data_IF_160223804775
#
_entry.id   IF_160223804775
#
_cell.length_a   1.000
_cell.length_b   1.000
_cell.length_c   1.000
_cell.angle_alpha   90.00
_cell.angle_beta   90.00
_cell.angle_gamma   90.00
#
_symmetry.space_group_name_H-M   'P 1'
#
loop_
_entity.id
_entity.type
_entity.pdbx_description
1 polymer ?
#
# COMPACT_ATOMS: atom_id res chain seq x y z
N UNK A 1 7.82 25.08 -11.76
CA UNK A 1 8.07 24.49 -10.79
C UNK A 1 6.96 23.72 -10.12
N UNK A 2 5.15 24.34 -9.76
CA UNK A 2 4.13 23.54 -9.41
C UNK A 2 4.05 22.23 -10.04
N UNK A 3 3.98 22.13 -11.18
CA UNK A 3 3.85 21.29 -12.26
C UNK A 3 4.90 19.82 -12.27
N UNK A 4 6.20 20.17 -11.50
CA UNK A 4 6.91 18.79 -11.07
C UNK A 4 7.05 18.25 -9.78
N UNK A 5 6.63 19.30 -8.61
CA UNK A 5 6.26 18.72 -7.90
C UNK A 5 5.03 17.82 -7.32
N UNK A 6 3.80 18.69 -8.13
CA UNK A 6 2.55 17.95 -8.55
C UNK A 6 2.15 16.27 -9.25
N UNK A 7 3.53 16.42 -10.37
CA UNK A 7 3.58 15.32 -11.15
C UNK A 7 4.35 13.97 -9.87
N UNK A 8 5.34 14.47 -9.06
CA UNK A 8 5.93 13.60 -8.05
C UNK A 8 5.09 13.16 -6.91
N UNK A 9 4.13 14.09 -6.86
CA UNK A 9 3.05 13.79 -5.10
C UNK A 9 2.22 12.73 -6.34
N UNK A 10 1.58 13.01 -7.31
CA UNK A 10 1.14 11.61 -8.28
C UNK A 10 1.57 10.76 -8.25
N UNK A 11 2.97 10.36 -8.07
CA UNK A 11 3.25 9.43 -8.54
C UNK A 11 3.36 8.52 -6.83
N UNK A 12 3.09 9.09 -5.75
CA UNK A 12 2.66 8.46 -4.68
C UNK A 12 1.29 7.78 -4.73
N UNK A 13 1.20 6.54 -4.57
CA UNK A 13 -0.46 5.80 -4.21
C UNK A 13 -0.45 6.95 -2.46
N UNK A 14 -1.98 7.18 -3.08
CA UNK A 14 -2.07 7.80 -1.54
C UNK A 14 -2.49 7.01 -0.11
N UNK A 15 -2.94 5.59 -0.44
CA UNK A 15 -3.17 4.20 0.46
C UNK A 15 -1.82 3.78 1.01
N UNK A 16 -0.81 3.61 -0.14
CA UNK A 16 0.66 3.21 0.24
C UNK A 16 1.28 4.40 0.97
N UNK A 17 0.96 5.33 1.06
CA UNK A 17 1.96 6.41 1.53
C UNK A 17 1.01 6.91 3.08
N UNK A 18 0.05 6.70 2.90
CA UNK A 18 -0.66 6.80 4.22
C UNK A 18 -0.45 5.76 5.20
N UNK A 19 -0.19 4.27 4.19
CA UNK A 19 0.28 3.31 5.31
C UNK A 19 1.87 3.33 5.87
N UNK A 20 2.68 4.02 5.33
CA UNK A 20 4.00 4.49 5.71
C UNK A 20 3.59 5.68 6.67
N UNK A 21 3.36 6.22 6.03
CA UNK A 21 2.94 7.48 7.34
C UNK A 21 2.40 6.70 8.84
N UNK A 22 1.47 6.19 8.69
CA UNK A 22 0.95 5.06 10.16
C UNK A 22 2.46 4.58 10.47
N UNK A 23 3.07 4.24 10.13
CA UNK A 23 4.40 3.49 9.79
C UNK A 23 5.28 3.82 10.88
N UNK A 24 5.31 5.36 10.85
CA UNK A 24 6.01 6.20 10.88
C UNK A 24 6.06 7.04 12.73
N UNK A 25 4.85 6.63 12.54
CA UNK A 25 4.19 6.71 13.92
C UNK A 25 4.94 5.89 15.23
N UNK A 26 4.76 4.80 15.69
CA UNK A 26 5.13 4.48 16.46
C UNK A 26 5.29 2.77 15.71
N UNK A 27 6.37 1.89 16.69
CA UNK A 27 6.35 0.68 16.32
C UNK A 27 5.13 -0.57 16.51
N UNK A 28 3.76 0.15 17.30
CA UNK A 28 2.83 -0.49 17.56
C UNK A 28 2.12 -0.83 16.35
N UNK A 29 1.95 0.68 15.94
CA UNK A 29 1.30 1.07 14.68
C UNK A 29 1.74 0.59 13.75
N UNK A 30 2.92 0.33 13.37
CA UNK A 30 3.96 -0.46 12.32
C UNK A 30 3.40 -1.72 12.02
N UNK A 31 3.04 -2.46 13.52
CA UNK A 31 3.28 -3.69 13.72
C UNK A 31 1.58 -4.45 13.03
N UNK A 32 0.57 -3.19 13.79
CA UNK A 32 -0.71 -3.20 13.71
C UNK A 32 -0.61 -3.64 11.88
N UNK A 33 -0.55 -2.26 11.44
CA UNK A 33 -0.76 -2.06 9.98
C UNK A 33 0.13 -3.19 9.22
N UNK A 34 1.36 -3.88 9.51
CA UNK A 34 2.15 -4.79 8.31
C UNK A 34 1.28 -5.76 8.76
N UNK A 35 0.68 -6.32 9.98
CA UNK A 35 -0.28 -7.32 10.03
C UNK A 35 -1.46 -7.16 9.37
N UNK A 36 -2.33 -6.37 9.25
CA UNK A 36 -3.31 -6.16 8.23
C UNK A 36 -3.42 -6.26 7.15
N UNK A 37 -1.95 -5.81 6.46
CA UNK A 37 -1.69 -6.22 5.00
C UNK A 37 -1.20 -7.45 4.75
N UNK A 38 -0.89 -8.11 5.66
CA UNK A 38 -0.92 -9.99 5.55
C UNK A 38 -1.86 -10.91 5.69
N UNK A 39 -2.54 -10.14 6.45
CA UNK A 39 -3.82 -10.73 6.63
C UNK A 39 -4.80 -10.68 5.42
N UNK A 40 -4.93 -9.47 5.09
CA UNK A 40 -5.47 -8.98 3.76
C UNK A 40 -5.12 -9.94 2.33
N UNK A 41 -3.70 -9.95 2.43
CA UNK A 41 -2.63 -10.45 1.19
C UNK A 41 -2.14 -9.51 0.41
N UNK A 42 -2.29 -8.34 0.95
CA UNK A 42 -2.03 -7.18 -0.06
C UNK A 42 -0.40 -6.54 0.16
N UNK A 43 0.26 -6.00 -0.47
CA UNK A 43 1.52 -5.32 -0.64
C UNK A 43 1.61 -3.87 -1.41
N UNK A 44 2.53 -3.59 -0.90
CA UNK A 44 2.78 -2.28 -1.51
C UNK A 44 3.44 -2.52 -2.31
N UNK A 45 3.15 -1.59 -3.73
CA UNK A 45 3.45 -1.60 -4.88
C UNK A 45 4.69 -1.11 -5.03
N UNK A 46 4.97 0.16 -4.64
CA UNK A 46 5.71 1.06 -4.80
C UNK A 46 6.84 0.80 -4.47
N UNK A 47 7.78 0.48 -4.98
CA UNK A 47 9.40 -0.04 -4.56
C UNK A 47 10.25 1.20 -3.45
N UNK A 48 9.97 2.23 -3.68
CA UNK A 48 10.88 3.27 -2.54
C UNK A 48 9.60 3.26 -1.24
N UNK A 49 8.54 2.95 -1.18
CA UNK A 49 7.87 3.32 -0.14
C UNK A 49 8.08 1.53 0.58
N UNK A 50 8.11 0.62 -0.67
CA UNK A 50 8.07 -0.64 0.40
C UNK A 50 9.28 -0.54 1.06
N UNK A 51 10.48 -0.15 0.15
CA UNK A 51 11.84 -0.57 0.93
C UNK A 51 11.81 0.33 2.39
N UNK A 52 11.55 1.42 1.96
CA UNK A 52 11.33 2.69 3.28
C UNK A 52 10.39 1.58 4.68
N UNK A 53 9.62 0.93 4.28
CA UNK A 53 8.73 0.51 5.18
C UNK A 53 9.54 -0.74 6.14
N UNK A 54 10.33 -1.46 4.64
CA UNK A 54 10.40 -2.86 5.38
C UNK A 54 11.88 -2.39 6.31
N UNK A 55 12.93 -0.94 5.58
CA UNK A 55 13.54 -0.60 6.75
C UNK A 55 13.23 -0.56 7.79
N UNK A 56 12.22 0.53 8.11
CA UNK A 56 11.86 0.67 9.21
C UNK A 56 10.92 -0.45 10.09
N UNK A 57 10.78 -1.55 9.60
CA UNK A 57 10.35 -2.51 10.81
C UNK A 57 11.59 -3.38 10.98
N UNK A 58 12.48 -3.62 10.61
CA UNK A 58 13.78 -4.23 10.70
C UNK A 58 14.32 -2.90 11.85
N UNK A 59 14.28 -1.65 12.11
CA UNK A 59 14.91 -0.89 13.18
C UNK A 59 13.97 -1.23 13.85
N UNK A 60 12.68 -1.29 14.14
CA UNK A 60 11.29 -1.50 14.74
C UNK A 60 11.72 -2.58 15.97
N UNK A 61 12.05 -4.07 15.13
CA UNK A 61 12.25 -5.18 15.56
C UNK A 61 13.83 -5.33 16.05
N UNK A 62 14.52 -4.10 15.89
CA UNK A 62 16.00 -4.20 16.61
C UNK A 62 16.15 -3.46 17.88
N UNK A 63 14.80 -3.04 18.12
CA UNK A 63 14.70 -1.99 19.34
C UNK A 63 15.04 -0.43 19.03
N UNK A 64 15.45 -0.54 17.99
CA UNK A 64 16.05 1.28 17.55
C UNK A 64 15.07 2.21 17.69
N UNK A 65 14.74 3.34 18.28
CA UNK A 65 14.11 4.37 18.28
C UNK A 65 14.86 5.55 17.50
N UNK A 66 14.77 5.29 16.29
CA UNK A 66 15.37 6.36 15.51
C UNK A 66 14.75 7.19 15.01
N UNK A 67 15.21 8.48 14.72
CA UNK A 67 14.74 9.65 14.46
C UNK A 67 14.35 9.70 12.58
N UNK A 68 12.88 9.64 12.47
CA UNK A 68 13.18 9.88 10.78
C UNK A 68 14.11 10.71 10.27
N UNK A 69 14.72 11.85 10.54
CA UNK A 69 15.37 12.83 10.09
C UNK A 69 17.09 11.66 10.00
N UNK A 70 17.34 11.05 11.04
CA UNK A 70 18.41 9.71 10.58
C UNK A 70 18.19 8.22 9.57
N UNK A 71 16.99 8.29 9.71
CA UNK A 71 16.53 7.45 8.89
C UNK A 71 16.49 7.46 6.93
N UNK A 72 16.21 9.21 6.97
CA UNK A 72 16.41 9.60 5.78
C UNK A 72 17.70 9.79 5.56
N UNK A 73 18.77 10.29 6.19
CA UNK A 73 19.99 10.07 6.07
C UNK A 73 20.51 8.95 5.42
N UNK A 74 20.17 7.19 6.14
CA UNK A 74 20.69 6.20 5.47
C UNK A 74 19.80 5.86 4.17
N UNK A 75 19.04 6.49 3.69
CA UNK A 75 18.40 6.04 2.69
C UNK A 75 18.87 7.08 1.18
N UNK A 76 18.48 6.22 0.03
CA UNK A 76 18.66 6.40 -0.99
C UNK A 76 17.69 7.68 -1.49
N UNK A 77 18.09 8.09 -2.39
CA UNK A 77 16.89 9.72 -2.01
C UNK A 77 15.45 9.34 -2.72
N UNK A 78 15.56 8.51 -3.67
CA UNK A 78 13.58 8.17 -3.80
C UNK A 78 12.87 7.58 -2.58
N UNK A 79 13.64 6.36 -1.60
CA UNK A 79 13.16 5.98 -0.24
C UNK A 79 13.15 7.40 0.63
N UNK A 80 14.11 7.98 0.75
CA UNK A 80 14.29 9.13 1.56
C UNK A 80 13.51 10.29 1.12
N UNK A 81 12.53 10.65 -0.01
CA UNK A 81 11.28 11.38 -0.47
C UNK A 81 9.97 10.69 -0.28
N UNK A 82 10.27 9.49 0.07
CA UNK A 82 8.80 8.81 0.17
C UNK A 82 8.81 9.39 1.57
N UNK A 83 9.71 9.02 2.05
CA UNK A 83 9.40 8.89 4.13
C UNK A 83 9.26 10.39 4.45
N UNK A 84 9.83 11.33 3.81
CA UNK A 84 9.59 12.82 3.70
C UNK A 84 8.19 13.07 3.34
N UNK A 85 7.52 12.75 2.76
CA UNK A 85 6.35 12.54 2.05
C UNK A 85 5.28 12.05 3.31
N UNK A 86 5.70 10.99 3.68
CA UNK A 86 5.14 10.10 4.46
C UNK A 86 5.02 11.18 5.84
N UNK A 87 6.02 11.24 6.23
CA UNK A 87 6.18 12.38 7.66
C UNK A 87 5.41 13.57 7.16
N UNK A 88 5.49 14.51 6.66
CA UNK A 88 4.14 15.46 6.37
C UNK A 88 2.80 15.17 6.47
N UNK A 89 2.35 14.01 6.06
CA UNK A 89 1.38 13.55 5.61
C UNK A 89 0.90 13.51 7.21
N UNK A 90 1.57 12.22 7.62
CA UNK A 90 1.62 11.99 9.43
C UNK A 90 1.07 12.84 10.44
N UNK A 91 1.61 14.21 10.20
CA UNK A 91 1.45 15.52 11.09
C UNK A 91 -0.30 15.93 10.69
N UNK A 92 -0.96 15.34 9.44
CA UNK A 92 -1.92 15.66 8.81
C UNK A 92 -2.90 14.42 9.49
N UNK A 93 -2.80 13.74 9.97
CA UNK A 93 -3.28 12.00 10.22
C UNK A 93 -3.80 13.12 11.45
N UNK A 94 -5.36 12.47 11.83
CA UNK A 94 -6.12 12.77 13.25
C UNK A 94 -7.11 11.40 13.55
N UNK A 95 -7.71 11.29 14.66
CA UNK A 95 -8.30 10.08 14.74
C UNK A 95 -7.77 8.53 15.16
N UNK A 96 -8.69 7.75 14.70
CA UNK A 96 -8.32 6.14 15.25
C UNK A 96 -7.43 5.38 14.25
N UNK A 97 -5.96 5.56 14.43
CA UNK A 97 -5.00 5.16 13.31
C UNK A 97 -5.01 3.93 12.87
N UNK A 98 -5.69 3.01 13.62
CA UNK A 98 -6.41 1.24 13.46
C UNK A 98 -7.06 1.59 12.38
N UNK A 99 -8.17 2.06 12.58
CA UNK A 99 -9.44 2.48 11.83
C UNK A 99 -8.67 2.72 10.18
N UNK A 100 -7.82 3.56 10.34
CA UNK A 100 -7.19 4.67 8.93
C UNK A 100 -6.87 3.05 8.29
N UNK A 101 -5.52 2.47 9.29
CA UNK A 101 -4.90 1.65 8.51
C UNK A 101 -5.99 0.35 8.02
N UNK A 102 -6.75 -0.12 8.27
CA UNK A 102 -8.08 -0.77 7.93
C UNK A 102 -8.52 -0.27 6.94
N UNK A 103 -9.20 1.03 6.85
CA UNK A 103 -9.25 1.79 5.66
C UNK A 103 -8.31 1.45 4.33
N UNK A 104 -7.34 2.09 4.47
CA UNK A 104 -6.02 1.61 3.60
C UNK A 104 -5.96 0.64 2.45
N UNK A 105 -5.97 -0.88 3.77
CA UNK A 105 -5.54 -2.13 3.48
C UNK A 105 -7.07 -2.67 2.38
N UNK A 106 -8.02 -2.04 3.03
CA UNK A 106 -9.32 -2.31 1.77
C UNK A 106 -9.02 -1.69 0.53
N UNK A 107 -8.59 -0.33 1.08
CA UNK A 107 -8.69 0.23 -0.62
C UNK A 107 -7.46 -0.89 -1.49
N UNK A 108 -6.10 -0.68 -1.05
CA UNK A 108 -5.36 -1.65 -1.69
C UNK A 108 -5.65 -3.07 -2.22
N UNK A 109 -7.13 -3.45 -0.83
CA UNK A 109 -7.30 -4.91 -1.67
C UNK A 109 -8.48 -4.43 -2.63
N UNK A 110 -9.27 -3.80 -2.87
CA UNK A 110 -10.14 -2.96 -3.73
C UNK A 110 -9.29 -3.11 -5.02
N UNK A 111 -8.39 -2.35 -4.88
CA UNK A 111 -7.42 -2.09 -6.10
C UNK A 111 -6.76 -3.38 -6.83
N UNK A 112 -6.10 -4.26 -5.60
CA UNK A 112 -5.59 -5.66 -6.44
C UNK A 112 -6.73 -6.33 -6.95
N UNK A 113 -8.17 -6.27 -6.53
CA UNK A 113 -8.96 -7.56 -6.91
C UNK A 113 -9.58 -6.77 -8.28
N UNK A 114 -9.93 -5.09 -8.17
CA UNK A 114 -10.24 -4.63 -9.55
C UNK A 114 -8.79 -4.89 -10.59
N UNK A 115 -8.12 -5.01 -10.75
CA UNK A 115 -6.97 -5.21 -11.90
C UNK A 115 -7.16 -6.59 -12.20
N UNK A 116 -7.15 -7.45 -11.06
CA UNK A 116 -7.17 -9.35 -11.70
C UNK A 116 -8.16 -8.87 -12.20
N UNK A 117 -9.59 -8.72 -11.74
CA UNK A 117 -11.08 -8.58 -12.51
C UNK A 117 -10.50 -8.21 -14.06
N UNK A 118 -9.63 -7.25 -14.41
CA UNK A 118 -9.24 -6.59 -15.01
C UNK A 118 -8.70 -7.67 -16.35
N UNK A 119 -7.62 -7.68 -15.86
CA UNK A 119 -7.04 -9.17 -16.32
C UNK A 119 -7.63 -10.25 -16.89
N UNK A 120 -8.67 -10.95 -15.77
CA UNK A 120 -9.18 -12.08 -16.14
C UNK A 120 -10.42 -12.03 -17.62
N UNK A 121 -10.99 -10.88 -17.29
CA UNK A 121 -11.41 -10.03 -18.62
C UNK A 121 -11.12 -10.52 -19.78
N UNK A 122 -10.00 -9.52 -19.76
CA UNK A 122 -8.98 -9.90 -21.33
C UNK A 122 -8.66 -10.90 -21.47
N UNK A 123 -7.96 -11.60 -20.74
CA UNK A 123 -7.61 -13.37 -20.96
C UNK A 123 -9.14 -14.03 -21.43
N UNK A 124 -10.23 -14.01 -20.73
CA UNK A 124 -11.34 -14.77 -21.51
C UNK A 124 -11.57 -14.36 -22.52
N UNK A 125 -11.34 -12.99 -23.28
CA UNK A 125 -11.63 -12.01 -24.88
C UNK A 125 -10.93 -13.09 -25.25
N UNK A 126 -9.67 -13.65 -25.62
CA UNK A 126 -8.71 -14.46 -25.87
C UNK A 126 -8.95 -15.68 -25.94
N UNK A 127 -9.68 -16.01 -25.30
CA UNK A 127 -9.89 -17.57 -25.15
C UNK A 127 -11.13 -18.43 -25.58
N UNK A 128 -11.55 -19.84 -25.51
CA UNK A 128 -12.63 -19.86 -26.49
C UNK A 128 -13.27 -21.08 -25.67
N UNK A 129 -14.08 -22.08 -25.46
CA UNK A 129 -14.63 -22.99 -24.82
C UNK A 129 -14.29 -22.98 -23.32
N UNK A 130 -13.93 -24.52 -22.92
CA UNK A 130 -13.70 -24.47 -21.54
C UNK A 130 -12.90 -23.59 -20.86
N UNK A 131 -12.00 -23.32 -21.82
CA UNK A 131 -10.79 -22.29 -20.87
C UNK A 131 -11.58 -20.86 -20.96
N UNK A 132 -12.25 -20.33 -21.49
CA UNK A 132 -12.75 -18.56 -21.74
C UNK A 132 -14.29 -19.16 -20.37
N UNK A 133 -14.62 -19.87 -20.10
CA UNK A 133 -15.32 -20.00 -19.68
C UNK A 133 -15.14 -20.20 -17.61
N UNK A 134 -13.84 -21.15 -17.76
CA UNK A 134 -12.88 -21.19 -16.47
C UNK A 134 -12.84 -19.74 -16.41
N UNK A 135 -11.73 -19.09 -16.86
CA UNK A 135 -11.15 -17.34 -16.58
C UNK A 135 -12.60 -16.57 -16.52
N UNK A 136 -14.06 -16.87 -16.95
CA UNK A 136 -15.47 -15.90 -16.69
C UNK A 136 -15.44 -16.70 -14.76
N UNK A 137 -15.12 -17.67 -15.00
CA UNK A 137 -15.67 -18.47 -13.30
C UNK A 137 -14.60 -17.73 -12.70
N UNK A 138 -13.20 -17.27 -13.01
CA UNK A 138 -12.57 -17.04 -11.77
C UNK A 138 -12.89 -15.52 -11.80
N UNK A 139 -13.15 -14.46 -12.83
CA UNK A 139 -14.22 -13.62 -12.97
C UNK A 139 -15.13 -12.91 -12.06
N UNK A 140 -15.75 -14.06 -12.16
CA UNK A 140 -16.89 -13.98 -10.90
C UNK A 140 -16.71 -13.85 -9.81
N UNK A 141 -16.05 -14.87 -9.24
CA UNK A 141 -14.89 -15.24 -8.02
C UNK A 141 -14.56 -13.70 -7.46
N UNK A 142 -13.75 -12.90 -7.89
CA UNK A 142 -13.12 -11.66 -7.79
C UNK A 142 -14.37 -10.50 -7.54
N UNK A 143 -15.43 -10.51 -8.60
CA UNK A 143 -16.50 -9.66 -8.34
C UNK A 143 -17.17 -10.05 -7.38
N UNK A 144 -17.46 -11.18 -6.89
CA UNK A 144 -17.75 -11.27 -5.11
C UNK A 144 -17.23 -11.04 -3.96
N UNK A 145 -15.78 -11.30 -4.54
CA UNK A 145 -14.85 -10.69 -3.35
C UNK A 145 -15.42 -9.11 -3.35
N UNK A 146 -14.78 -8.14 -4.32
CA UNK A 146 -15.23 -7.19 -4.33
C UNK A 146 -16.50 -6.69 -4.11
N UNK A 147 -17.53 -7.21 -4.27
CA UNK A 147 -19.24 -6.66 -3.50
C UNK A 147 -19.12 -7.06 -1.93
N UNK A 148 -18.22 -7.66 -1.70
CA UNK A 148 -18.02 -7.86 -0.12
C UNK A 148 -17.14 -6.95 0.65
N UNK A 149 -16.72 -6.03 -0.18
CA UNK A 149 -15.69 -4.77 0.64
C UNK A 149 -16.56 -3.37 0.11
N UNK A 150 -17.56 -3.61 -0.38
CA UNK A 150 -18.40 -2.25 -0.70
C UNK A 150 -18.92 -1.75 0.77
#
# INVERSE_FOLDING_TARGET
MGKARKEAEDEWDSAELTILSLMLMDADTATYTAAAMMESGVELQNEAIRSAAEELLIKYAGGENTSTAVMISELEPMQAEAVSAAEAQAEKIKGDVRQIADDCVKRMLKSKLSAELEDEFAKASGLEGEERKQSLNKANEIAKKLKLLR
#
